data_IF_077492134650
#
_entry.id   IF_077492134650
#
_cell.length_a   1.000
_cell.length_b   1.000
_cell.length_c   1.000
_cell.angle_alpha   90.00
_cell.angle_beta   90.00
_cell.angle_gamma   90.00
#
_symmetry.space_group_name_H-M   'P 1'
#
loop_
_entity.id
_entity.type
_entity.pdbx_description
1 polymer ?
#
# COMPACT_ATOMS: atom_id res chain seq x y z
N UNK A 1 49.78 9.04 52.70
CA UNK A 1 49.39 8.10 52.31
C UNK A 1 47.95 8.56 51.54
N UNK A 2 47.72 8.67 50.00
CA UNK A 2 46.40 9.60 49.22
C UNK A 2 46.16 8.00 48.54
N UNK A 3 45.02 7.69 48.76
CA UNK A 3 44.16 6.53 48.10
C UNK A 3 43.84 7.16 46.89
N UNK A 4 44.32 6.53 45.85
CA UNK A 4 43.27 7.30 44.42
C UNK A 4 42.24 6.76 44.47
N UNK A 5 40.77 7.06 43.96
CA UNK A 5 39.99 6.61 43.49
C UNK A 5 40.04 6.28 42.02
N UNK A 6 40.13 4.55 41.70
CA UNK A 6 40.15 4.60 40.15
C UNK A 6 38.99 4.41 39.65
N UNK A 7 38.30 5.55 38.71
CA UNK A 7 37.63 5.57 37.85
C UNK A 7 37.19 4.65 37.00
N UNK A 8 35.77 3.99 37.77
CA UNK A 8 35.57 2.90 36.68
C UNK A 8 34.75 2.97 35.44
N UNK A 9 35.79 3.51 34.41
CA UNK A 9 35.46 3.91 32.97
C UNK A 9 34.13 2.85 32.79
N UNK A 10 32.93 3.08 32.50
CA UNK A 10 32.26 1.87 31.99
C UNK A 10 32.65 2.01 30.22
N UNK A 11 33.43 0.94 30.11
CA UNK A 11 33.25 0.76 28.92
C UNK A 11 32.22 -0.22 28.63
N UNK A 12 31.33 0.14 27.69
CA UNK A 12 30.30 -0.22 26.62
C UNK A 12 31.15 -1.44 26.18
N UNK A 13 30.59 -2.98 26.76
CA UNK A 13 31.20 -4.21 26.30
C UNK A 13 30.84 -3.86 25.08
N UNK A 14 32.13 -4.30 24.13
CA UNK A 14 31.90 -4.49 22.22
C UNK A 14 31.06 -5.72 22.09
N UNK A 15 30.96 -6.63 22.89
CA UNK A 15 29.97 -7.84 23.18
C UNK A 15 28.65 -7.51 22.78
N UNK A 16 27.74 -6.22 23.69
CA UNK A 16 26.57 -5.84 23.47
C UNK A 16 25.92 -5.43 22.30
N UNK A 17 26.90 -4.86 21.29
CA UNK A 17 26.73 -4.44 19.81
C UNK A 17 27.10 -5.66 19.02
N UNK A 18 27.92 -6.48 18.91
CA UNK A 18 27.42 -7.66 17.73
C UNK A 18 26.38 -9.34 18.28
N UNK A 19 25.10 -8.26 19.07
CA UNK A 19 24.54 -8.97 19.15
C UNK A 19 23.04 -8.50 18.51
N UNK A 20 22.98 -7.55 18.09
CA UNK A 20 22.01 -6.90 17.24
C UNK A 20 21.92 -7.10 16.09
N UNK A 21 20.98 -8.36 15.79
CA UNK A 21 20.53 -8.41 14.47
C UNK A 21 19.87 -7.10 13.78
N UNK A 22 20.09 -6.69 13.11
CA UNK A 22 19.96 -5.37 12.48
C UNK A 22 18.63 -5.66 11.20
N UNK A 23 17.32 -5.30 11.83
CA UNK A 23 16.11 -5.95 11.46
C UNK A 23 16.32 -5.19 9.89
N UNK A 24 16.16 -6.56 8.74
CA UNK A 24 15.85 -6.00 7.08
C UNK A 24 14.46 -5.18 7.57
N UNK A 25 14.16 -4.20 6.72
CA UNK A 25 12.91 -3.82 6.60
C UNK A 25 12.44 -4.07 4.64
N UNK A 26 11.74 -4.13 4.78
CA UNK A 26 11.27 -4.49 3.15
C UNK A 26 9.86 -4.06 2.97
N UNK A 27 9.98 -3.16 1.99
CA UNK A 27 8.65 -2.31 1.62
C UNK A 27 8.01 -3.35 0.15
N UNK A 28 6.88 -4.16 -0.06
CA UNK A 28 6.70 -4.84 -0.83
C UNK A 28 5.54 -3.90 -1.45
N UNK A 29 5.42 -3.35 -3.10
CA UNK A 29 4.68 -2.70 -3.67
C UNK A 29 3.56 -3.94 -4.57
N UNK A 30 2.56 -4.03 -3.95
CA UNK A 30 1.85 -5.23 -5.15
C UNK A 30 0.84 -4.65 -5.89
N UNK A 31 0.98 -4.64 -7.31
CA UNK A 31 -0.17 -3.57 -7.80
C UNK A 31 -0.99 -4.93 -8.40
N UNK A 32 -1.37 -5.60 -7.74
CA UNK A 32 -2.33 -6.82 -8.25
C UNK A 32 -3.22 -6.83 -6.42
N UNK A 33 -3.64 -5.86 -6.18
CA UNK A 33 -3.70 -6.23 -4.49
C UNK A 33 -4.67 -7.59 -4.40
N UNK A 34 -4.39 -8.48 -3.56
CA UNK A 34 -4.72 -9.70 -2.52
C UNK A 34 -6.68 -9.31 -2.45
N UNK A 35 -7.21 -10.33 -2.40
CA UNK A 35 -8.66 -10.02 -1.61
C UNK A 35 -8.27 -10.48 -0.36
N UNK A 36 -8.25 -9.10 0.70
CA UNK A 36 -7.94 -9.64 2.09
C UNK A 36 -9.47 -9.63 2.73
N UNK A 37 -9.62 -10.98 2.82
CA UNK A 37 -11.03 -11.62 3.60
C UNK A 37 -11.81 -10.04 5.05
N UNK A 38 -13.24 -9.55 4.68
CA UNK A 38 -13.38 -8.76 5.75
C UNK A 38 -13.09 -7.18 5.84
N UNK A 39 -12.29 -6.97 4.46
CA UNK A 39 -11.63 -5.58 4.45
C UNK A 39 -12.92 -5.20 3.54
N UNK A 40 -12.50 -3.78 3.77
CA UNK A 40 -13.96 -2.95 3.39
C UNK A 40 -13.59 -2.23 1.94
N UNK A 41 -12.46 -2.20 1.93
CA UNK A 41 -11.41 -1.33 0.47
C UNK A 41 -11.95 -2.88 -0.28
N UNK A 42 -12.56 -2.52 -1.86
CA UNK A 42 -12.23 -3.11 -2.94
C UNK A 42 -10.95 -3.04 -3.46
N UNK A 43 -9.69 -4.19 -3.07
CA UNK A 43 -8.77 -3.98 -4.23
C UNK A 43 -9.04 -4.18 -5.70
N UNK A 44 -9.12 -3.42 -6.27
CA UNK A 44 -8.92 -3.60 -7.38
C UNK A 44 -7.45 -3.33 -8.51
N UNK A 45 -7.39 -4.28 -9.43
CA UNK A 45 -5.52 -4.36 -10.04
C UNK A 45 -5.19 -2.96 -10.51
N UNK A 46 -4.39 -2.68 -10.47
CA UNK A 46 -3.68 -1.70 -10.86
C UNK A 46 -4.18 -1.40 -12.86
N UNK A 47 -3.50 -2.69 -12.95
CA UNK A 47 -3.87 -2.24 -14.73
C UNK A 47 -5.46 -2.30 -15.23
N UNK A 48 -6.10 -2.31 -14.35
CA UNK A 48 -7.93 -2.41 -14.77
C UNK A 48 -8.15 -0.62 -14.45
N UNK A 49 -7.20 0.56 -14.01
CA UNK A 49 -7.32 2.08 -14.18
C UNK A 49 -6.78 2.09 -15.31
N UNK A 50 -6.00 1.24 -16.35
CA UNK A 50 -5.94 1.93 -17.84
C UNK A 50 -6.31 0.98 -18.51
N UNK A 51 -7.95 0.64 -18.24
CA UNK A 51 -9.13 -0.08 -18.93
C UNK A 51 -10.05 0.89 -18.98
N UNK A 52 -9.87 2.13 -17.81
CA UNK A 52 -10.99 3.30 -17.68
C UNK A 52 -11.32 4.06 -18.64
N UNK A 53 -12.39 3.71 -19.71
CA UNK A 53 -12.77 5.22 -20.30
C UNK A 53 -13.32 5.96 -19.40
N UNK A 54 -13.44 7.20 -19.58
CA UNK A 54 -14.26 8.34 -19.42
C UNK A 54 -15.26 7.99 -20.01
N UNK A 55 -16.35 8.84 -19.40
CA UNK A 55 -17.81 9.01 -20.36
C UNK A 55 -17.68 9.98 -21.90
N UNK A 56 -16.42 10.64 -21.87
CA UNK A 56 -16.07 10.84 -23.48
C UNK A 56 -15.63 9.86 -24.14
N UNK A 57 -15.51 8.37 -23.86
CA UNK A 57 -14.81 7.75 -24.57
C UNK A 57 -13.42 7.38 -24.61
N UNK A 58 -12.75 8.55 -24.13
CA UNK A 58 -11.33 8.21 -23.79
C UNK A 58 -10.76 8.19 -22.64
N UNK A 59 -9.82 7.26 -22.25
CA UNK A 59 -8.83 7.53 -21.58
C UNK A 59 -8.11 8.74 -21.29
N UNK A 60 -7.65 8.80 -20.36
CA UNK A 60 -6.55 10.31 -19.65
C UNK A 60 -5.32 10.33 -20.67
N UNK A 61 -4.88 11.07 -21.24
CA UNK A 61 -3.42 11.24 -21.89
C UNK A 61 -2.43 11.07 -20.49
N UNK A 62 -2.95 11.39 -19.80
CA UNK A 62 -1.59 11.37 -18.56
C UNK A 62 -1.15 9.96 -18.54
N UNK A 63 -2.38 8.63 -18.45
CA UNK A 63 -2.27 7.06 -18.35
C UNK A 63 -1.34 7.10 -19.88
N UNK A 64 -0.92 7.43 -20.91
CA UNK A 64 -0.25 7.22 -21.87
C UNK A 64 0.62 7.25 -21.46
N UNK A 65 1.67 6.32 -21.01
CA UNK A 65 3.05 6.35 -20.53
C UNK A 65 4.03 6.24 -21.77
N UNK A 66 3.85 5.57 -22.78
CA UNK A 66 5.11 5.56 -23.79
C UNK A 66 4.52 6.18 -25.01
N UNK A 67 3.56 7.00 -24.40
CA UNK A 67 2.95 8.36 -25.75
C UNK A 67 2.79 8.06 -27.20
N UNK A 68 1.91 6.51 -27.33
CA UNK A 68 1.40 5.81 -28.77
C UNK A 68 0.50 7.07 -28.91
N UNK A 69 -0.58 7.24 -28.46
CA UNK A 69 -1.81 7.76 -28.21
C UNK A 69 -3.00 6.80 -27.52
N UNK A 70 -2.34 5.33 -27.32
CA UNK A 70 -3.37 4.48 -26.90
C UNK A 70 -3.02 3.93 -24.99
N UNK A 71 -3.90 4.23 -24.46
CA UNK A 71 -4.08 3.95 -23.22
C UNK A 71 -4.79 2.31 -22.84
N UNK A 72 -3.09 1.25 -22.52
CA UNK A 72 -3.35 0.19 -22.64
C UNK A 72 -2.51 -0.43 -21.14
N UNK A 73 -2.73 -2.12 -21.41
CA UNK A 73 -1.94 -2.76 -20.17
C UNK A 73 -0.43 -2.84 -20.20
N UNK A 74 -0.09 -2.08 -21.36
CA UNK A 74 1.37 -2.25 -21.44
C UNK A 74 2.17 -1.02 -20.53
N UNK A 75 0.98 0.68 -20.79
CA UNK A 75 1.01 1.37 -20.32
C UNK A 75 1.29 1.31 -18.68
N UNK A 76 0.33 0.67 -18.02
CA UNK A 76 0.31 -0.36 -16.77
C UNK A 76 1.90 -0.16 -16.37
N UNK A 77 1.97 -1.57 -17.32
CA UNK A 77 3.21 -2.46 -16.95
C UNK A 77 4.70 -0.71 -16.93
N UNK A 78 4.50 -0.07 -18.09
CA UNK A 78 5.74 1.05 -17.51
C UNK A 78 5.41 2.16 -16.49
N UNK A 79 4.28 2.18 -16.12
CA UNK A 79 3.58 3.03 -14.93
C UNK A 79 4.23 2.89 -13.39
N UNK A 80 3.63 1.10 -13.25
CA UNK A 80 4.11 0.60 -12.42
C UNK A 80 5.82 0.31 -11.85
N UNK A 81 6.58 0.09 -13.09
CA UNK A 81 8.05 0.14 -12.72
C UNK A 81 8.53 1.69 -12.53
N UNK A 82 8.01 2.83 -13.33
CA UNK A 82 7.93 4.24 -13.15
C UNK A 82 7.90 4.17 -11.66
N UNK A 83 6.71 4.07 -11.34
CA UNK A 83 6.16 4.33 -9.40
C UNK A 83 7.39 3.67 -9.12
N UNK A 84 7.44 2.33 -9.00
CA UNK A 84 8.62 1.86 -7.81
C UNK A 84 9.97 2.34 -8.12
N UNK A 85 9.84 2.84 -9.22
CA UNK A 85 11.48 3.73 -9.12
C UNK A 85 11.50 4.88 -8.32
N UNK A 86 10.38 5.32 -8.49
CA UNK A 86 10.32 6.76 -7.81
C UNK A 86 10.55 6.85 -6.37
N UNK A 87 9.50 5.66 -6.05
CA UNK A 87 9.47 5.19 -4.51
C UNK A 87 11.04 4.80 -3.78
N UNK A 88 11.28 3.87 -4.70
CA UNK A 88 13.37 4.24 -4.18
C UNK A 88 13.90 5.18 -4.49
N UNK A 89 13.81 6.21 -5.08
CA UNK A 89 14.04 7.31 -5.11
C UNK A 89 13.87 8.43 -3.71
N UNK A 90 12.38 8.31 -3.30
CA UNK A 90 11.97 9.23 -2.01
C UNK A 90 12.45 8.17 -0.98
N UNK A 91 12.85 7.02 -0.79
CA UNK A 91 13.06 6.60 0.00
C UNK A 91 14.53 6.50 0.25
N UNK A 92 15.25 6.67 -0.95
CA UNK A 92 16.82 6.48 -0.86
C UNK A 92 17.49 7.05 0.31
N UNK A 93 18.53 6.10 1.15
CA UNK A 93 19.04 6.36 2.41
C UNK A 93 17.99 5.98 3.88
N UNK A 94 17.31 5.53 3.54
CA UNK A 94 16.68 4.86 4.69
C UNK A 94 16.66 3.64 4.44
N UNK A 95 16.95 2.61 5.31
CA UNK A 95 17.04 1.62 6.19
C UNK A 95 15.67 0.61 5.55
N UNK A 96 15.62 0.39 4.20
CA UNK A 96 14.18 0.13 3.83
C UNK A 96 14.85 -0.87 1.93
N UNK A 97 14.39 -2.18 2.34
CA UNK A 97 14.18 -2.84 0.50
C UNK A 97 12.75 -2.68 0.05
N UNK A 98 13.04 -2.17 -1.45
CA UNK A 98 11.75 -2.11 -1.57
C UNK A 98 11.90 -3.25 -2.85
N UNK A 99 10.74 -3.65 -3.07
CA UNK A 99 10.59 -4.67 -3.84
C UNK A 99 8.85 -4.44 -4.43
N UNK A 100 9.42 -4.88 -6.02
CA UNK A 100 7.96 -4.77 -6.31
C UNK A 100 6.98 -6.30 -6.23
N UNK A 101 5.75 -6.20 -6.18
CA UNK A 101 5.78 -8.25 -5.91
C UNK A 101 4.68 -7.83 -7.58
N UNK A 102 3.68 -8.78 -7.37
CA UNK A 102 3.01 -9.04 -9.10
C UNK A 102 2.18 -7.92 -9.80
N UNK A 103 2.41 -7.66 -10.83
CA UNK A 103 1.70 -6.74 -11.93
C UNK A 103 0.57 -7.52 -12.81
N UNK A 104 0.84 -8.34 -13.10
CA UNK A 104 -0.16 -8.85 -14.11
C UNK A 104 -1.41 -10.11 -13.84
N UNK A 105 -0.84 -10.58 -12.95
CA UNK A 105 -1.53 -11.82 -12.23
C UNK A 105 -1.62 -11.32 -10.66
N UNK A 106 -2.58 -11.68 -9.90
CA UNK A 106 -2.82 -11.72 -8.21
C UNK A 106 -2.20 -12.86 -8.12
N UNK A 107 -1.06 -13.64 -7.44
CA UNK A 107 -0.50 -14.56 -7.24
C UNK A 107 -0.37 -14.96 -5.57
N UNK A 108 -1.54 -13.61 -4.95
CA UNK A 108 -1.01 -13.72 -3.28
C UNK A 108 0.37 -12.97 -2.78
N UNK A 109 0.87 -12.01 -3.68
CA UNK A 109 2.58 -12.24 -3.28
C UNK A 109 2.47 -11.51 -2.04
N UNK A 110 1.58 -10.09 -1.78
CA UNK A 110 1.60 -9.17 -0.94
C UNK A 110 1.38 -10.00 0.39
N UNK A 111 0.48 -10.57 0.26
CA UNK A 111 -0.35 -11.89 1.51
C UNK A 111 1.13 -12.90 1.99
N UNK A 112 1.27 -12.95 0.96
CA UNK A 112 2.97 -14.27 1.38
C UNK A 112 4.08 -13.28 2.02
N UNK A 113 4.27 -12.43 1.41
CA UNK A 113 5.85 -11.77 1.60
C UNK A 113 5.05 -11.15 3.42
N UNK A 114 3.91 -10.47 3.62
CA UNK A 114 3.45 -9.73 4.88
C UNK A 114 3.70 -11.22 5.83
N UNK A 115 2.68 -12.47 5.36
CA UNK A 115 3.07 -13.36 6.34
C UNK A 115 4.54 -13.96 6.61
N UNK A 116 5.22 -14.10 5.97
CA UNK A 116 6.91 -14.22 5.83
C UNK A 116 7.42 -13.71 7.04
N UNK A 117 6.77 -12.13 6.85
CA UNK A 117 7.68 -11.43 7.98
C UNK A 117 6.96 -11.06 9.19
N UNK A 118 5.65 -11.57 9.03
CA UNK A 118 5.33 -12.02 10.68
C UNK A 118 5.88 -12.75 11.52
N UNK A 119 5.96 -13.73 10.52
CA UNK A 119 6.50 -14.86 11.28
C UNK A 119 8.25 -14.95 11.44
N UNK A 120 8.95 -14.06 11.22
CA UNK A 120 10.65 -13.81 10.95
C UNK A 120 10.63 -12.78 12.20
N UNK A 121 11.58 -13.27 12.86
CA UNK A 121 12.40 -13.01 13.81
C UNK A 121 13.13 -11.34 13.64
N UNK A 122 14.02 -11.37 12.34
CA UNK A 122 14.71 -10.36 11.85
C UNK A 122 14.53 -9.81 10.45
N UNK A 123 13.52 -10.16 10.25
CA UNK A 123 12.97 -9.37 8.90
C UNK A 123 11.41 -8.26 9.18
N UNK A 124 11.37 -7.45 9.01
CA UNK A 124 10.21 -6.30 9.25
C UNK A 124 9.65 -6.15 7.57
N UNK A 125 8.56 -6.58 7.02
CA UNK A 125 7.52 -6.29 5.79
C UNK A 125 6.56 -5.46 6.10
N UNK A 126 6.67 -4.81 5.44
CA UNK A 126 5.26 -3.79 5.17
C UNK A 126 4.53 -3.69 3.26
N UNK A 127 3.62 -4.01 3.59
CA UNK A 127 2.85 -4.73 1.95
C UNK A 127 2.08 -2.86 1.87
N UNK A 128 2.23 -2.13 0.26
CA UNK A 128 1.27 -1.33 -0.20
C UNK A 128 0.39 -2.02 -1.15
N UNK A 129 -0.99 -2.12 -0.88
CA UNK A 129 -0.95 -2.86 -2.24
C UNK A 129 -1.44 -0.82 -2.80
N UNK A 130 -1.41 -0.87 -4.18
CA UNK A 130 -0.86 -0.29 -5.13
C UNK A 130 -2.23 0.06 -6.21
N UNK A 131 -3.67 0.12 -6.18
CA UNK A 131 -4.78 -0.36 -7.14
C UNK A 131 -6.14 0.73 -6.86
N UNK A 132 -6.69 -0.11 -7.47
CA UNK A 132 -8.19 0.45 -7.50
C UNK A 132 -8.79 1.61 -6.52
N UNK A 133 -9.50 1.55 -6.00
CA UNK A 133 -10.65 3.50 -5.83
C UNK A 133 -11.11 2.98 -4.44
N UNK A 134 -10.95 3.91 -3.52
CA UNK A 134 -11.96 3.87 -2.07
C UNK A 134 -13.41 3.88 -2.78
N UNK A 135 -14.14 2.67 -1.92
CA UNK A 135 -15.25 2.33 -2.13
C UNK A 135 -16.10 3.34 -1.30
N UNK A 136 -15.51 4.28 -0.19
CA UNK A 136 -16.55 4.79 1.12
C UNK A 136 -16.94 6.03 0.49
N UNK A 137 -16.89 6.11 -0.63
CA UNK A 137 -17.71 7.56 -1.75
C UNK A 137 -16.74 8.80 -1.30
N UNK A 138 -15.86 8.76 -1.02
CA UNK A 138 -14.65 9.78 -0.72
C UNK A 138 -13.64 9.87 -2.03
N UNK A 139 -13.82 10.68 -3.29
CA UNK A 139 -13.11 10.63 -3.87
C UNK A 139 -11.55 11.06 -3.81
N UNK A 140 -11.64 12.04 -2.61
CA UNK A 140 -10.25 12.61 -2.06
C UNK A 140 -8.90 11.52 -1.87
N UNK A 141 -9.71 10.63 -1.06
CA UNK A 141 -8.81 9.93 -0.71
C UNK A 141 -7.90 8.94 -1.64
N UNK A 142 -6.69 9.56 -1.90
CA UNK A 142 -5.74 8.51 -2.48
C UNK A 142 -5.37 7.25 -1.74
N UNK A 143 -5.20 7.04 -0.38
CA UNK A 143 -4.14 5.97 0.37
C UNK A 143 -5.26 5.96 1.13
N UNK A 144 -4.63 4.83 2.13
CA UNK A 144 -4.85 4.38 3.81
C UNK A 144 -3.95 3.64 3.93
N UNK A 145 -3.45 3.62 5.61
CA UNK A 145 -2.98 2.66 5.78
C UNK A 145 -2.98 2.44 8.00
N UNK A 146 -2.83 1.50 8.69
CA UNK A 146 -2.51 1.66 9.99
C UNK A 146 -1.40 2.49 10.20
N UNK A 147 -1.59 3.34 11.61
CA UNK A 147 -0.28 4.26 12.01
C UNK A 147 -0.04 3.32 13.15
N UNK A 148 1.31 3.92 13.20
CA UNK A 148 2.29 3.55 14.23
C UNK A 148 2.10 4.64 15.39
N UNK A 149 2.79 4.11 16.61
CA UNK A 149 2.61 5.36 17.90
C UNK A 149 4.13 5.66 17.09
N UNK A 150 4.63 7.18 17.39
CA UNK A 150 5.90 7.73 16.72
C UNK A 150 7.27 6.53 17.84
N UNK A 151 8.04 6.71 16.77
CA UNK A 151 9.41 5.70 17.28
C UNK A 151 8.58 4.18 17.16
N UNK A 152 7.91 3.78 16.59
CA UNK A 152 7.44 2.56 16.48
C UNK A 152 7.61 2.66 14.53
N UNK A 153 7.59 0.88 14.73
CA UNK A 153 6.95 0.46 13.37
C UNK A 153 6.00 -0.55 13.22
N UNK A 154 4.67 -0.95 12.39
CA UNK A 154 3.77 -1.48 12.40
C UNK A 154 3.88 -2.59 11.48
N UNK A 155 4.28 -4.01 10.89
CA UNK A 155 4.72 -4.91 10.17
C UNK A 155 2.77 -4.87 9.61
N UNK A 156 2.51 -4.37 8.93
CA UNK A 156 1.33 -4.63 8.64
C UNK A 156 1.12 -3.88 6.82
N UNK A 157 -0.04 -3.95 5.91
CA UNK A 157 -0.36 -3.30 5.08
C UNK A 157 -1.01 -2.20 5.10
N UNK A 158 -1.06 -1.05 3.76
CA UNK A 158 -1.71 0.05 3.27
C UNK A 158 -2.09 -0.38 1.61
N UNK A 159 -2.91 0.91 1.63
CA UNK A 159 -3.17 1.18 0.04
C UNK A 159 -2.87 2.50 -0.78
N UNK A 160 -2.98 2.18 -1.41
CA UNK A 160 -2.72 3.67 -2.83
C UNK A 160 -3.74 2.99 -3.91
N UNK A 161 -4.51 4.10 -3.59
CA UNK A 161 -6.01 4.10 -4.59
C UNK A 161 -5.65 4.94 -5.55
N UNK A 162 -4.89 4.67 -6.38
CA UNK A 162 -4.76 4.76 -7.76
C UNK A 162 -5.51 4.83 -9.08
N UNK A 163 -6.81 4.41 -9.14
CA UNK A 163 -7.87 4.85 -9.50
C UNK A 163 -8.29 6.29 -9.02
N UNK A 164 -8.56 6.50 -7.52
CA UNK A 164 -8.75 7.76 -6.81
C UNK A 164 -7.94 8.91 -7.67
N UNK A 165 -6.59 8.54 -7.34
CA UNK A 165 -5.39 9.53 -7.98
C UNK A 165 -6.36 9.85 -9.47
N UNK A 166 -6.30 8.59 -10.24
CA UNK A 166 -6.36 9.27 -11.58
C UNK A 166 -7.64 9.81 -11.75
N UNK A 167 -8.93 9.55 -11.00
CA UNK A 167 -10.14 9.87 -11.61
C UNK A 167 -9.71 11.40 -10.78
N UNK A 168 -9.10 11.64 -9.66
CA UNK A 168 -8.74 13.17 -8.93
C UNK A 168 -8.30 14.12 -9.94
N UNK A 169 -7.69 13.57 -10.52
CA UNK A 169 -6.65 14.51 -11.33
C UNK A 169 -6.52 14.50 -12.71
N UNK A 170 -8.18 13.65 -13.75
CA UNK A 170 -8.40 13.49 -14.49
C UNK A 170 -9.70 14.86 -14.25
N UNK A 171 -10.26 15.09 -12.74
CA UNK A 171 -11.84 15.66 -12.56
C UNK A 171 -11.16 17.46 -11.91
N UNK A 172 -10.15 17.34 -11.98
CA UNK A 172 -9.59 18.49 -10.62
C UNK A 172 -8.10 19.71 -11.54
N UNK A 173 -7.26 18.30 -12.34
CA UNK A 173 -6.23 19.44 -12.92
C UNK A 173 -6.27 19.44 -14.37
N UNK A 174 -6.33 20.31 -14.97
CA UNK A 174 -6.04 20.73 -16.47
C UNK A 174 -4.78 20.18 -17.08
N UNK A 175 -4.40 19.50 -17.59
CA UNK A 175 -2.91 19.34 -18.22
C UNK A 175 -1.90 18.44 -17.52
N UNK A 176 -2.54 17.20 -16.46
CA UNK A 176 -1.65 16.67 -16.06
C UNK A 176 -0.75 15.97 -16.90
N UNK A 177 0.33 15.79 -16.37
CA UNK A 177 1.30 14.84 -17.19
C UNK A 177 1.69 13.33 -16.54
N UNK A 178 1.68 12.39 -17.26
CA UNK A 178 2.52 11.25 -17.00
C UNK A 178 2.90 11.10 -15.75
N UNK A 179 4.27 11.59 -16.17
CA UNK A 179 5.29 12.18 -14.88
C UNK A 179 4.57 12.35 -13.51
N UNK A 180 3.38 13.54 -13.43
CA UNK A 180 2.63 14.28 -12.13
C UNK A 180 2.00 12.46 -11.46
N UNK A 181 1.13 12.08 -12.22
CA UNK A 181 0.66 10.52 -11.95
C UNK A 181 1.43 9.93 -11.08
N UNK A 182 2.77 9.34 -11.76
CA UNK A 182 3.67 8.79 -11.30
C UNK A 182 3.91 9.48 -9.96
N UNK A 183 4.51 10.46 -9.90
CA UNK A 183 4.67 11.44 -8.97
C UNK A 183 3.65 11.10 -7.18
N UNK A 184 2.41 11.68 -7.91
CA UNK A 184 1.35 11.30 -7.05
C UNK A 184 1.01 9.94 -6.55
N UNK A 185 0.87 8.88 -7.39
CA UNK A 185 0.73 7.75 -6.82
C UNK A 185 2.40 7.22 -6.01
N UNK A 186 3.53 7.52 -6.30
CA UNK A 186 4.68 7.16 -5.39
C UNK A 186 4.48 8.07 -4.14
N UNK A 187 4.11 9.43 -4.11
CA UNK A 187 4.15 10.10 -2.97
C UNK A 187 3.00 9.29 -2.19
N UNK A 188 1.68 9.14 -2.18
CA UNK A 188 0.95 8.43 -1.53
C UNK A 188 1.47 6.72 -1.24
N UNK A 189 2.25 6.31 -1.50
CA UNK A 189 2.13 5.03 -1.17
C UNK A 189 3.65 5.44 -0.67
N UNK A 190 4.66 6.17 -0.06
CA UNK A 190 5.58 6.74 0.65
C UNK A 190 4.91 6.95 1.89
N UNK A 191 4.10 8.02 1.65
CA UNK A 191 2.80 8.54 2.50
C UNK A 191 2.25 7.49 3.44
N UNK A 192 1.65 6.90 2.98
CA UNK A 192 0.88 5.94 3.88
C UNK A 192 1.80 4.71 4.43
N UNK A 193 3.30 4.44 3.42
CA UNK A 193 4.66 3.41 4.60
C UNK A 193 4.87 4.49 5.38
N UNK A 194 5.30 5.63 5.64
CA UNK A 194 5.32 6.72 6.45
C UNK A 194 4.30 6.63 8.26
N UNK A 195 3.07 5.95 7.58
CA UNK A 195 2.30 6.32 9.09
C UNK A 195 2.25 4.62 9.26
N UNK A 196 2.95 3.81 8.76
CA UNK A 196 2.99 2.71 9.07
C UNK A 196 4.36 2.88 9.76
N UNK A 197 5.23 3.64 9.78
CA UNK A 197 6.65 4.02 10.72
C UNK A 197 6.41 5.09 11.46
N UNK A 198 4.83 5.24 12.02
CA UNK A 198 4.71 6.16 13.21
C UNK A 198 4.95 7.77 12.66
N UNK A 199 4.37 8.00 11.44
CA UNK A 199 4.20 9.69 11.16
C UNK A 199 2.99 9.35 10.96
N UNK A 200 2.75 10.94 11.71
CA UNK A 200 1.23 11.22 11.87
C UNK A 200 1.39 12.70 10.34
N UNK A 201 -0.06 13.23 9.93
CA UNK A 201 0.04 14.11 9.02
C UNK A 201 0.45 15.61 9.69
N UNK A 202 1.21 16.41 9.12
CA UNK A 202 1.62 17.36 9.07
C UNK A 202 1.26 18.44 9.10
N UNK A 203 0.43 19.60 10.02
CA UNK A 203 0.20 20.54 10.54
C UNK A 203 0.65 22.03 9.93
N UNK A 204 0.63 22.32 8.86
CA UNK A 204 1.06 23.77 7.77
C UNK A 204 2.88 23.11 7.78
N UNK A 205 3.53 24.80 7.82
CA UNK A 205 4.92 24.26 6.93
C UNK A 205 6.09 25.05 8.00
N UNK A 206 7.10 24.35 8.81
CA UNK A 206 8.10 25.79 9.03
C UNK A 206 8.19 26.65 7.80
N UNK A 207 9.42 27.89 8.41
CA UNK A 207 9.42 29.01 7.63
C UNK A 207 10.53 28.53 6.47
N UNK A 208 11.36 27.62 6.87
CA UNK A 208 12.08 27.17 6.05
C UNK A 208 11.81 26.02 5.05
N UNK A 209 10.63 25.94 5.30
CA UNK A 209 10.22 24.54 3.96
C UNK A 209 9.12 25.26 3.28
N UNK A 210 9.13 25.04 1.79
CA UNK A 210 8.25 24.87 1.10
C UNK A 210 6.90 24.42 1.08
N UNK A 211 6.27 23.50 2.15
CA UNK A 211 5.62 22.84 1.95
C UNK A 211 5.65 21.25 1.76
N UNK A 212 7.01 20.85 1.35
CA UNK A 212 7.10 19.99 0.51
C UNK A 212 7.28 18.45 1.12
N UNK A 213 6.80 18.47 2.45
CA UNK A 213 6.98 17.23 3.25
C UNK A 213 5.66 16.35 2.52
N UNK A 214 6.07 15.28 2.43
CA UNK A 214 5.46 13.85 1.96
C UNK A 214 4.43 13.87 3.01
N UNK A 215 4.29 13.87 4.00
CA UNK A 215 2.75 13.79 5.38
C UNK A 215 2.28 14.86 4.94
N UNK A 216 2.28 16.07 4.22
CA UNK A 216 1.31 17.01 3.78
C UNK A 216 0.34 16.66 2.67
N UNK A 217 -1.00 16.34 2.61
CA UNK A 217 -1.43 16.37 1.64
C UNK A 217 -1.43 17.39 0.68
N UNK A 218 -1.42 18.48 0.68
CA UNK A 218 -1.65 19.70 -0.38
C UNK A 218 0.04 19.74 -0.94
N UNK A 219 0.99 18.82 -0.76
CA UNK A 219 2.05 19.35 -1.16
C UNK A 219 2.07 18.77 -2.52
N UNK A 220 3.35 19.51 -3.25
CA UNK A 220 3.47 19.32 -4.68
C UNK A 220 4.15 17.83 -4.76
N UNK A 221 3.46 16.98 -5.80
CA UNK A 221 3.83 15.97 -5.94
C UNK A 221 5.13 15.75 -6.02
N UNK A 222 5.86 16.72 -7.03
CA UNK A 222 7.00 16.87 -7.94
C UNK A 222 8.24 16.99 -6.52
N UNK A 223 7.97 17.53 -5.74
CA UNK A 223 8.69 17.95 -4.55
C UNK A 223 8.99 17.51 -3.56
N UNK A 224 7.54 16.53 -2.98
CA UNK A 224 7.31 15.67 -1.65
C UNK A 224 8.47 14.99 -1.46
N UNK A 225 8.96 14.80 -0.46
CA UNK A 225 10.47 14.18 0.78
C UNK A 225 9.68 13.99 1.72
N UNK A 226 10.53 13.08 2.80
CA UNK A 226 10.62 13.09 3.89
C UNK A 226 11.59 14.24 4.45
N UNK A 227 11.39 15.78 4.71
CA UNK A 227 12.18 16.56 5.20
C UNK A 227 12.51 16.81 6.52
N UNK A 228 13.77 16.67 6.56
CA UNK A 228 14.53 16.66 7.73
C UNK A 228 14.01 18.40 8.66
N UNK A 229 12.96 18.14 8.92
CA UNK A 229 12.50 19.35 9.73
C UNK A 229 11.91 19.29 10.73
N UNK A 230 11.43 19.89 11.82
CA UNK A 230 10.09 19.66 13.00
C UNK A 230 9.24 20.20 12.66
N UNK A 231 8.20 19.40 12.58
CA UNK A 231 6.55 20.32 11.81
C UNK A 231 5.40 19.59 13.39
N UNK A 232 4.43 20.31 13.79
CA UNK A 232 3.74 20.21 14.04
C UNK A 232 2.95 19.23 13.55
N UNK A 233 2.38 17.75 14.09
CA UNK A 233 1.36 16.78 13.56
C UNK A 233 0.00 16.66 14.24
N UNK A 234 -0.77 16.07 13.44
CA UNK A 234 -2.30 15.90 13.96
C UNK A 234 -2.25 14.55 13.35
N UNK A 235 -2.93 14.05 14.44
CA UNK A 235 -3.84 12.69 14.52
C UNK A 235 -5.78 13.09 14.55
N UNK A 236 -6.14 12.93 13.24
CA UNK A 236 -7.85 12.80 13.27
C UNK A 236 -8.31 14.39 13.69
N UNK A 237 -7.11 15.40 13.34
CA UNK A 237 -7.89 16.44 12.98
C UNK A 237 -7.07 17.44 14.62
N UNK A 238 -6.52 16.83 14.98
CA UNK A 238 -6.13 16.62 16.87
C UNK A 238 -4.76 17.01 16.62
N UNK A 239 -3.92 18.54 17.09
CA UNK A 239 -2.86 18.65 17.48
C UNK A 239 -2.46 17.45 18.18
N UNK A 240 -1.28 16.67 18.28
CA UNK A 240 -0.87 15.66 19.32
C UNK A 240 0.57 15.81 19.18
N UNK A 241 1.20 16.76 18.58
CA UNK A 241 3.02 16.93 19.28
C UNK A 241 3.51 17.59 18.03
N UNK A 242 4.82 17.18 17.91
CA UNK A 242 5.92 17.53 17.01
C UNK A 242 6.86 16.53 16.57
N UNK A 243 7.00 16.81 14.77
CA UNK A 243 7.91 15.03 14.62
C UNK A 243 8.95 15.58 13.42
N UNK A 244 10.29 15.23 13.33
CA UNK A 244 10.76 15.56 12.16
C UNK A 244 10.66 14.08 11.46
N UNK A 245 10.07 14.12 9.90
CA UNK A 245 9.64 12.82 9.68
C UNK A 245 10.81 11.93 8.93
N UNK A 246 11.78 12.55 8.67
CA UNK A 246 13.53 11.83 8.24
C UNK A 246 14.13 11.34 9.70
N UNK A 247 14.00 11.97 10.99
CA UNK A 247 14.42 11.31 11.69
C UNK A 247 13.64 10.06 12.44
N UNK A 248 12.28 10.36 12.48
CA UNK A 248 11.32 9.40 12.85
C UNK A 248 11.52 8.30 11.90
N UNK A 249 11.29 8.17 10.35
CA UNK A 249 11.55 7.44 9.88
C UNK A 249 12.85 6.08 9.97
N UNK A 250 14.26 6.76 10.20
CA UNK A 250 15.39 6.41 10.95
C UNK A 250 15.42 5.91 11.80
N UNK A 251 14.37 6.53 12.92
CA UNK A 251 14.03 5.54 14.45
C UNK A 251 13.55 4.18 14.39
N UNK A 252 12.57 4.47 13.82
CA UNK A 252 11.33 3.40 13.44
C UNK A 252 11.92 2.19 12.71
N UNK A 253 12.79 2.70 11.52
CA UNK A 253 13.95 1.68 10.92
C UNK A 253 14.72 0.84 11.41
N UNK A 254 15.19 1.03 12.82
CA UNK A 254 16.33 1.16 12.94
C UNK A 254 16.25 0.06 14.28
N UNK A 255 15.04 -0.39 13.89
CA UNK A 255 14.77 -1.88 14.76
C UNK A 255 14.80 -1.56 16.90
N UNK A 256 14.04 -0.44 17.31
CA UNK A 256 14.50 0.14 18.59
C UNK A 256 13.56 -1.33 19.27
N UNK A 257 12.85 -2.05 18.66
CA UNK A 257 12.05 -3.19 18.66
C UNK A 257 10.96 -2.91 17.77
N UNK A 258 10.74 -4.00 17.15
CA UNK A 258 9.29 -4.54 16.32
C UNK A 258 8.42 -4.54 17.04
N UNK A 259 7.45 -3.20 17.72
CA UNK A 259 5.99 -3.57 18.25
C UNK A 259 5.56 -4.66 17.11
N UNK A 260 5.28 -5.53 17.48
CA UNK A 260 4.56 -6.65 17.05
C UNK A 260 2.84 -5.45 17.55
N UNK A 261 2.70 -4.71 16.83
CA UNK A 261 1.23 -4.57 17.27
C UNK A 261 0.06 -5.04 18.29
N UNK A 262 -0.29 -5.37 19.20
CA UNK A 262 -1.45 -6.24 19.76
C UNK A 262 -2.37 -6.10 18.96
N UNK A 263 -2.43 -7.27 18.04
CA UNK A 263 -3.42 -7.67 16.64
C UNK A 263 -4.63 -6.93 16.93
N UNK A 264 -4.76 -5.44 16.69
CA UNK A 264 -5.99 -4.77 16.59
C UNK A 264 -6.57 -5.65 15.59
N UNK A 265 -8.42 -6.03 15.70
CA UNK A 265 -8.82 -6.68 14.87
C UNK A 265 -8.70 -7.23 13.72
N UNK A 266 -7.82 -6.41 12.77
CA UNK A 266 -7.41 -6.22 11.56
C UNK A 266 -6.96 -7.50 11.23
N UNK A 267 -5.17 -7.63 12.44
CA UNK A 267 -4.53 -8.98 11.64
C UNK A 267 -5.15 -10.09 12.13
N UNK A 268 -6.03 -10.50 12.86
CA UNK A 268 -6.66 -11.75 12.87
C UNK A 268 -6.95 -12.31 11.95
N UNK A 269 -8.31 -11.13 10.53
CA UNK A 269 -8.54 -11.70 9.21
C UNK A 269 -7.70 -11.82 7.86
N UNK A 270 -5.95 -11.15 7.98
CA UNK A 270 -5.53 -11.36 7.38
C UNK A 270 -4.57 -12.64 7.71
N UNK A 271 -4.31 -13.04 9.01
CA UNK A 271 -3.68 -14.79 8.86
C UNK A 271 -4.94 -16.04 8.30
N UNK A 272 -6.47 -15.65 8.94
CA UNK A 272 -7.43 -16.67 8.08
C UNK A 272 -7.37 -16.46 6.52
N UNK A 273 -7.32 -15.30 5.74
CA UNK A 273 -6.79 -15.00 4.09
C UNK A 273 -5.66 -15.98 3.98
N UNK A 274 -4.37 -16.12 4.17
CA UNK A 274 -3.17 -16.54 4.07
C UNK A 274 -3.23 -17.78 3.91
N UNK A 275 -3.85 -18.34 5.30
CA UNK A 275 -4.03 -19.98 5.62
C UNK A 275 -5.00 -20.32 4.23
N UNK A 276 -6.22 -20.26 3.78
CA UNK A 276 -7.15 -20.20 2.91
C UNK A 276 -6.36 -20.24 1.24
N UNK A 277 -5.40 -19.60 1.06
CA UNK A 277 -4.28 -19.38 -0.04
C UNK A 277 -3.63 -20.72 0.16
N UNK A 278 -2.91 -21.19 0.93
CA UNK A 278 -2.06 -21.82 1.22
C UNK A 278 -2.67 -23.62 1.26
N UNK A 279 -4.24 -23.16 1.74
CA UNK A 279 -4.64 -24.74 0.87
C UNK A 279 -5.25 -25.25 0.03
N UNK A 280 -5.45 -23.82 -1.18
CA UNK A 280 -5.74 -24.36 -2.86
C UNK A 280 -4.54 -24.85 -3.39
N UNK A 281 -4.34 -26.37 -2.92
CA UNK A 281 -4.01 -27.60 -4.38
C UNK A 281 -4.07 -26.44 -5.45
N UNK A 282 -3.35 -26.35 -6.68
CA UNK A 282 -3.83 -26.52 -7.74
C UNK A 282 -4.59 -27.02 -8.16
N UNK A 283 -5.59 -26.45 -8.78
CA UNK A 283 -6.94 -27.24 -9.09
C UNK A 283 -6.05 -27.77 -11.36
N UNK A 284 -5.95 -29.10 -11.18
CA UNK A 284 -5.92 -29.51 -12.46
C UNK A 284 -6.67 -29.35 -13.10
N UNK A 285 -6.49 -28.35 -14.54
CA UNK A 285 -7.18 -27.90 -15.55
C UNK A 285 -7.03 -29.24 -16.31
N UNK A 286 -8.03 -30.34 -16.47
CA UNK A 286 -8.40 -31.56 -17.36
C UNK A 286 -9.28 -30.78 -18.06
N UNK A 287 -8.85 -30.37 -19.21
CA UNK A 287 -9.69 -29.45 -20.32
C UNK A 287 -10.42 -30.87 -21.06
N UNK A 288 -11.82 -30.52 -21.33
CA UNK A 288 -12.84 -31.38 -21.92
C UNK A 288 -13.60 -30.16 -22.60
N UNK A 289 -13.21 -30.26 -24.02
CA UNK A 289 -13.52 -29.38 -24.84
C UNK A 289 -15.01 -30.09 -25.31
N UNK A 290 -16.36 -29.11 -25.01
CA UNK A 290 -17.51 -29.03 -26.07
C UNK A 290 -17.58 -28.07 -27.39
N UNK A 291 -18.03 -28.47 -28.19
CA UNK A 291 -17.94 -27.71 -29.30
C UNK A 291 -19.50 -27.29 -29.46
N UNK A 292 -19.90 -25.75 -29.54
CA UNK A 292 -20.75 -25.43 -30.17
C UNK A 292 -20.86 -24.80 -31.71
N UNK A 293 -21.14 -24.98 -32.30
CA UNK A 293 -21.46 -24.68 -33.65
C UNK A 293 -22.49 -23.11 -33.63
N UNK A 294 -22.23 -22.10 -34.69
CA UNK A 294 -22.90 -20.47 -34.73
C UNK A 294 -23.98 -20.54 -35.43
N UNK A 295 -25.32 -20.42 -35.45
CA UNK A 295 -25.91 -19.56 -36.12
C UNK A 295 -27.26 -19.20 -35.24
N UNK A 296 -27.71 -17.77 -35.59
CA UNK A 296 -28.88 -17.31 -34.91
C UNK A 296 -28.94 -15.94 -35.05
N UNK A 297 -29.23 -15.07 -36.12
CA UNK A 297 -29.64 -13.54 -36.69
C UNK A 297 -30.61 -13.06 -35.70
N UNK A 298 -30.18 -11.53 -35.19
CA UNK A 298 -31.53 -11.06 -36.22
C UNK A 298 -32.09 -9.97 -35.22
N UNK A 299 -32.30 -8.61 -35.85
CA UNK A 299 -33.00 -7.53 -35.36
C UNK A 299 -32.82 -6.34 -34.49
N UNK A 300 -32.76 -4.93 -34.89
CA UNK A 300 -32.33 -3.77 -34.83
C UNK A 300 -33.35 -3.23 -34.34
N UNK A 301 -33.42 -2.44 -32.98
CA UNK A 301 -34.60 -1.25 -32.84
C UNK A 301 -33.95 -0.31 -32.02
N UNK A 302 -33.82 1.35 -33.02
CA UNK A 302 -33.29 2.33 -32.43
C UNK A 302 -34.76 3.05 -31.43
N UNK A 303 -34.06 4.10 -30.22
CA UNK A 303 -35.16 4.85 -29.23
C UNK A 303 -34.56 5.76 -28.16
N UNK A 304 -34.41 7.05 -28.60
CA UNK A 304 -34.66 7.87 -27.81
C UNK A 304 -33.58 8.45 -26.86
N UNK A 305 -33.10 9.86 -27.08
CA UNK A 305 -33.10 10.84 -26.41
C UNK A 305 -33.87 11.26 -25.87
N UNK A 306 -33.52 11.14 -23.70
CA UNK A 306 -34.48 12.49 -23.50
C UNK A 306 -33.76 12.64 -22.26
N UNK A 307 -33.98 14.12 -21.96
CA UNK A 307 -32.80 14.65 -20.92
C UNK A 307 -34.22 15.10 -19.95
N UNK A 308 -33.39 14.95 -18.66
CA UNK A 308 -33.89 15.42 -17.26
C UNK A 308 -33.06 15.23 -16.41
N UNK A 309 -32.46 16.45 -16.12
CA UNK A 309 -32.97 17.99 -15.35
C UNK A 309 -32.43 17.22 -13.94
N UNK A 310 -32.18 18.84 -13.07
CA UNK A 310 -31.81 18.97 -11.93
C UNK A 310 -32.11 17.95 -10.49
N UNK A 311 -31.92 17.72 -9.94
CA UNK A 311 -32.09 17.99 -7.98
C UNK A 311 -31.27 18.02 -7.14
N UNK A 312 -31.01 18.84 -6.64
CA UNK A 312 -31.15 19.59 -5.48
C UNK A 312 -30.73 18.26 -4.69
N UNK A 313 -29.70 18.23 -4.16
CA UNK A 313 -29.93 16.93 -2.62
C UNK A 313 -29.15 18.31 -1.43
N UNK A 314 -30.67 18.86 -0.84
CA UNK A 314 -30.23 18.95 0.85
C UNK A 314 -30.22 17.94 1.45
N UNK A 315 -28.61 18.66 3.12
CA UNK A 315 -28.20 18.36 3.41
C UNK A 315 -29.52 18.11 5.21
N UNK A 316 -29.61 16.67 5.53
CA UNK A 316 -29.89 16.78 6.84
C UNK A 316 -31.04 15.12 7.08
N UNK A 317 -29.85 14.19 7.53
CA UNK A 317 -30.35 13.55 8.38
C UNK A 317 -29.56 12.54 9.56
N UNK A 318 -29.67 13.22 10.62
CA UNK A 318 -29.79 12.06 11.52
C UNK A 318 -28.84 10.55 11.96
N UNK A 319 -28.27 10.78 13.10
CA UNK A 319 -27.21 9.68 13.83
C UNK A 319 -28.28 9.02 14.56
N UNK A 320 -28.63 7.91 14.02
CA UNK A 320 -29.03 6.47 14.86
C UNK A 320 -28.06 5.43 15.71
N UNK A 321 -28.18 5.91 17.10
CA UNK A 321 -27.34 5.22 18.01
C UNK A 321 -28.21 4.18 18.02
N UNK A 322 -27.23 2.77 17.65
CA UNK A 322 -27.75 1.61 18.22
C UNK A 322 -26.75 0.76 19.11
N UNK A 323 -27.86 1.03 20.56
CA UNK A 323 -26.93 -0.01 21.47
C UNK A 323 -27.51 -1.09 21.27
N UNK A 324 -25.74 -1.91 21.37
CA UNK A 324 -26.00 -3.16 21.15
C UNK A 324 -24.98 -3.93 22.82
N UNK A 325 -26.02 -4.44 23.27
CA UNK A 325 -25.78 -5.24 24.48
C UNK A 325 -24.57 -6.43 24.75
N UNK A 326 -23.55 -6.18 25.29
CA UNK A 326 -22.28 -7.12 25.88
C UNK A 326 -22.76 -8.57 26.10
N UNK A 327 -22.53 -9.94 25.90
CA UNK A 327 -22.72 -11.19 26.08
C UNK A 327 -21.39 -11.68 25.95
N UNK A 328 -20.81 -11.44 27.42
CA UNK A 328 -19.86 -12.67 27.83
C UNK A 328 -18.97 -13.44 27.05
N UNK A 329 -17.54 -13.44 27.59
CA UNK A 329 -15.94 -14.09 27.75
C UNK A 329 -16.80 -16.16 27.62
N UNK A 330 -16.30 -16.47 26.32
CA UNK A 330 -15.88 -17.65 26.35
C UNK A 330 -14.15 -17.95 25.73
N UNK A 331 -13.19 -17.69 26.62
CA UNK A 331 -11.84 -18.08 25.70
C UNK A 331 -11.87 -19.00 25.45
N UNK A 332 -12.46 -20.06 23.84
CA UNK A 332 -11.49 -20.85 23.54
C UNK A 332 -9.89 -20.80 23.26
N UNK A 333 -8.88 -21.47 23.53
CA UNK A 333 -7.68 -21.14 23.18
C UNK A 333 -7.82 -22.24 21.96
N UNK A 334 -7.57 -21.68 21.08
CA UNK A 334 -7.23 -22.41 19.50
C UNK A 334 -5.78 -22.51 19.53
N UNK A 335 -5.71 -23.68 19.44
CA UNK A 335 -3.92 -24.09 19.45
C UNK A 335 -3.02 -23.44 18.29
N UNK A 336 -2.23 -22.70 18.36
CA UNK A 336 -1.68 -22.15 17.08
C UNK A 336 -0.67 -23.25 16.11
N UNK A 337 -1.11 -23.05 14.79
CA UNK A 337 -0.89 -23.68 13.62
C UNK A 337 0.99 -23.81 13.94
N UNK A 338 1.38 -25.47 14.22
CA UNK A 338 2.75 -25.44 13.57
C UNK A 338 3.50 -24.96 12.44
N UNK A 339 4.73 -24.38 12.41
CA UNK A 339 5.49 -23.81 11.97
C UNK A 339 5.79 -24.92 10.66
N UNK A 340 4.98 -24.85 9.41
CA UNK A 340 4.88 -25.11 8.04
C UNK A 340 6.46 -24.74 7.18
N UNK A 341 6.69 -25.40 6.70
CA UNK A 341 8.32 -24.97 5.97
C UNK A 341 7.77 -23.66 4.85
N UNK A 342 7.82 -22.75 5.54
CA UNK A 342 7.51 -20.97 4.36
C UNK A 342 8.78 -21.16 3.22
N UNK A 343 8.13 -20.56 2.05
CA UNK A 343 9.24 -20.42 1.42
C UNK A 343 10.06 -18.88 1.80
N UNK A 344 11.12 -18.90 1.86
CA UNK A 344 12.42 -17.81 2.05
C UNK A 344 12.15 -16.84 0.88
N UNK A 345 12.92 -15.41 1.57
CA UNK A 345 12.78 -14.71 0.34
C UNK A 345 13.08 -14.80 -0.97
N UNK A 346 14.68 -15.48 -0.87
CA UNK A 346 14.99 -16.28 -2.04
C UNK A 346 14.00 -16.90 -2.90
N UNK A 347 13.28 -17.58 -2.79
CA UNK A 347 12.58 -18.47 -3.41
C UNK A 347 11.38 -17.53 -3.86
N UNK A 348 10.76 -16.67 -2.81
CA UNK A 348 9.60 -15.75 -3.09
C UNK A 348 9.98 -15.04 -4.54
N UNK A 349 11.82 -14.32 -4.11
CA UNK A 349 12.04 -13.83 -5.58
C UNK A 349 12.23 -14.47 -6.39
N UNK A 350 12.77 -15.69 -6.41
CA UNK A 350 12.46 -16.56 -7.79
C UNK A 350 11.42 -17.26 -8.48
N UNK A 351 10.52 -17.17 -7.83
CA UNK A 351 9.12 -17.50 -7.99
C UNK A 351 8.83 -16.06 -8.71
N UNK A 352 8.75 -14.86 -8.40
CA UNK A 352 8.29 -13.38 -8.79
C UNK A 352 9.28 -12.98 -10.36
N UNK A 353 10.28 -13.55 -10.48
CA UNK A 353 11.29 -13.23 -11.48
C UNK A 353 10.79 -14.54 -12.44
N UNK A 354 10.27 -15.67 -12.55
CA UNK A 354 9.74 -16.86 -13.06
C UNK A 354 8.47 -15.72 -13.52
N UNK A 355 7.40 -15.49 -12.61
CA UNK A 355 6.17 -15.14 -13.60
C UNK A 355 6.91 -13.74 -14.12
N UNK A 356 7.70 -12.73 -14.01
CA UNK A 356 7.72 -12.08 -14.54
C UNK A 356 8.41 -12.40 -16.29
N UNK A 357 9.04 -13.34 -16.50
CA UNK A 357 9.73 -13.72 -17.63
C UNK A 357 8.64 -14.63 -18.77
N UNK A 358 7.93 -15.52 -17.49
CA UNK A 358 6.44 -15.67 -18.19
C UNK A 358 5.54 -15.03 -18.92
N UNK A 359 5.31 -13.50 -18.59
CA UNK A 359 4.84 -12.77 -19.05
C UNK A 359 5.27 -12.34 -20.12
N UNK A 360 6.61 -11.91 -20.10
CA UNK A 360 7.62 -11.63 -21.47
C UNK A 360 7.10 -12.51 -22.58
N UNK A 361 7.15 -14.01 -22.12
CA UNK A 361 7.28 -15.11 -23.25
C UNK A 361 5.68 -15.46 -23.91
N UNK A 362 4.75 -15.07 -23.24
CA UNK A 362 3.35 -14.84 -23.76
C UNK A 362 2.75 -13.59 -24.42
N UNK A 363 3.81 -13.14 -25.65
CA UNK A 363 3.74 -12.14 -26.34
C UNK A 363 4.12 -12.26 -27.81
N UNK A 364 4.45 -13.67 -27.78
CA UNK A 364 4.63 -13.84 -29.08
C UNK A 364 3.26 -14.30 -30.19
#
# INVERSE_FOLDING_TARGET
MTAGKQANRCTLNVEDLEGRDLLANYLILDFTPDAILGERYVPGSFRGNYNVTYTSGRSPAFLDMDGNGWVNGNDAAIAANRITARVKQLLKGYNVKIKSGDFNSDTGAGAKWLNWGLQSPNDLVSVIYVGGYNTTGRPGTTGIAAVASPGENVEHYGYAFTASIARHLAQFSTAVSSSYFINECAATIAHEFGHLMGLYHVYGHPANDPGQNIMNYSANPNYKNFTNATYYVELNGQYVGTQNPALELVRSLSGGQPHRGSPNRYSANVMSAAVQYSEMQPIDEHAQGEEVDPEGHGHCCCGGCQAASETQFSSNDRIRTAKYRSNDDTTSSIPLPTRHNLATPKQLEAEAVVALELSKKGRS
#
